data_IF_706312684836
#
_entry.id   IF_706312684836
#
_cell.length_a   1.000
_cell.length_b   1.000
_cell.length_c   1.000
_cell.angle_alpha   90.00
_cell.angle_beta   90.00
_cell.angle_gamma   90.00
#
_symmetry.space_group_name_H-M   'P 1'
#
loop_
_entity.id
_entity.type
_entity.pdbx_description
1 polymer ?
#
# COMPACT_ATOMS: atom_id res chain seq x y z
N UNK A 1 3.57 4.71 10.93
CA UNK A 1 2.73 3.60 10.45
C UNK A 1 1.93 3.81 9.53
N UNK A 2 1.13 5.04 9.73
CA UNK A 2 0.11 5.67 8.29
C UNK A 2 0.98 5.88 7.49
N UNK A 3 2.32 6.43 7.66
CA UNK A 3 2.87 6.57 5.94
C UNK A 3 3.68 5.72 5.40
N UNK A 4 4.05 4.04 5.95
CA UNK A 4 3.85 3.37 5.36
C UNK A 4 2.70 2.36 4.80
N UNK A 5 1.48 2.86 5.49
CA UNK A 5 0.60 2.16 4.80
C UNK A 5 -0.21 2.99 3.62
N UNK A 6 0.11 4.21 3.62
CA UNK A 6 -0.24 5.31 2.61
C UNK A 6 0.29 5.13 1.40
N UNK A 7 2.11 5.08 1.85
CA UNK A 7 2.56 4.11 0.47
C UNK A 7 2.61 3.63 0.03
N UNK A 8 2.60 2.63 0.23
CA UNK A 8 1.84 1.01 0.04
C UNK A 8 0.51 1.36 -1.28
N UNK A 9 -0.87 1.95 -0.13
CA UNK A 9 -1.95 2.09 -1.24
C UNK A 9 -1.41 3.36 -2.59
N UNK A 10 -1.08 4.00 -2.05
CA UNK A 10 -0.65 4.47 -3.33
C UNK A 10 0.08 4.20 -4.15
N UNK A 11 0.72 3.51 -4.09
CA UNK A 11 1.63 2.59 -5.05
C UNK A 11 1.14 1.45 -5.65
N UNK A 12 0.07 0.54 -4.81
CA UNK A 12 -0.61 -0.25 -5.23
C UNK A 12 -2.11 0.39 -6.08
N UNK A 13 -2.50 1.71 -5.70
CA UNK A 13 -3.18 2.62 -6.84
C UNK A 13 -2.18 2.76 -8.15
N UNK A 14 -1.32 3.03 -8.15
CA UNK A 14 -0.66 3.67 -9.15
C UNK A 14 -0.50 2.61 -10.50
N UNK A 15 0.06 1.71 -9.56
CA UNK A 15 0.05 -0.15 -9.84
C UNK A 15 -1.42 -0.10 -11.02
N UNK A 16 -2.42 -0.07 -10.47
CA UNK A 16 -3.77 -0.18 -10.83
C UNK A 16 -4.49 0.92 -11.92
N UNK A 17 -4.00 2.15 -11.78
CA UNK A 17 -3.67 3.06 -12.84
C UNK A 17 -3.30 2.81 -14.32
N UNK A 18 -2.12 2.30 -14.23
CA UNK A 18 -1.47 1.50 -15.29
C UNK A 18 -1.88 -0.11 -15.74
N UNK A 19 -2.57 -0.21 -15.06
CA UNK A 19 -3.02 -1.58 -15.71
C UNK A 19 -4.46 -2.12 -15.80
N UNK A 20 -5.71 -1.14 -15.19
CA UNK A 20 -7.12 -0.93 -15.24
C UNK A 20 -8.08 -1.26 -16.50
N UNK A 21 -6.97 -0.57 -17.95
CA UNK A 21 -7.89 -0.90 -19.02
C UNK A 21 -7.74 -2.26 -20.17
N UNK A 22 -6.68 -3.40 -19.09
CA UNK A 22 -6.11 -4.65 -19.15
C UNK A 22 -7.46 -5.71 -18.71
N UNK A 23 -7.46 -5.55 -17.58
CA UNK A 23 -8.29 -6.08 -16.51
C UNK A 23 -8.81 -5.23 -15.43
N UNK A 24 -10.49 -5.15 -15.36
CA UNK A 24 -11.13 -4.02 -14.56
C UNK A 24 -11.93 -4.89 -13.20
N UNK A 25 -11.66 -6.42 -13.09
CA UNK A 25 -12.08 -7.02 -12.22
C UNK A 25 -11.30 -6.83 -10.94
N UNK A 26 -9.75 -6.70 -11.16
CA UNK A 26 -8.51 -6.65 -10.34
C UNK A 26 -8.90 -5.65 -9.09
N UNK A 27 -8.84 -6.60 -7.98
CA UNK A 27 -9.24 -5.46 -6.25
C UNK A 27 -7.87 -5.88 -5.75
N UNK A 28 -7.03 -4.23 -5.00
CA UNK A 28 -6.35 -4.32 -4.23
C UNK A 28 -6.76 -4.90 -3.14
N UNK A 29 -6.09 -5.84 -2.19
CA UNK A 29 -6.23 -6.43 -0.91
C UNK A 29 -4.82 -7.09 0.02
N UNK A 30 -5.09 -7.15 1.13
CA UNK A 30 -4.02 -7.74 1.87
C UNK A 30 -3.65 -6.29 2.96
N UNK A 31 -3.73 -5.38 2.00
CA UNK A 31 -3.04 -4.19 2.81
C UNK A 31 -2.82 -4.07 4.64
N UNK A 32 -2.04 -4.32 5.35
CA UNK A 32 -1.59 -4.43 6.78
C UNK A 32 0.05 -4.00 7.10
N UNK A 33 0.20 -3.75 8.11
CA UNK A 33 0.99 -3.29 8.60
C UNK A 33 1.77 -4.68 9.36
N UNK A 34 3.37 -5.21 8.77
CA UNK A 34 3.71 -6.37 8.60
C UNK A 34 4.52 -6.56 10.30
N UNK A 35 5.44 -5.05 10.89
CA UNK A 35 6.19 -4.87 11.90
C UNK A 35 5.98 -3.10 12.10
N UNK A 36 6.03 -2.70 12.88
CA UNK A 36 6.80 -1.31 13.30
C UNK A 36 7.92 -1.75 14.55
N UNK A 37 8.60 -1.19 14.25
CA UNK A 37 9.07 -0.89 15.98
C UNK A 37 9.74 0.76 16.08
N UNK A 38 9.64 1.11 17.57
CA UNK A 38 10.04 2.22 17.74
C UNK A 38 11.41 2.18 18.69
N UNK A 39 12.23 3.16 18.32
CA UNK A 39 13.23 3.11 19.08
C UNK A 39 13.29 4.00 19.87
N UNK A 40 13.70 3.91 21.45
CA UNK A 40 13.19 5.32 22.11
C UNK A 40 14.40 6.52 21.95
N UNK A 41 13.24 7.55 21.39
CA UNK A 41 14.31 8.78 21.54
C UNK A 41 14.76 8.97 23.05
N UNK A 42 15.77 8.89 23.39
CA UNK A 42 16.66 9.20 24.40
C UNK A 42 16.47 10.34 24.30
#
# INVERSE_FOLDING_TARGET
EMEALTAVSLAALTVYDMTKAIDRSMSIDGVRLLHKSKSPSV
#
